data_IF_091162784462
#
_entry.id   IF_091162784462
#
_cell.length_a   1.000
_cell.length_b   1.000
_cell.length_c   1.000
_cell.angle_alpha   90.00
_cell.angle_beta   90.00
_cell.angle_gamma   90.00
#
_symmetry.space_group_name_H-M   'P 1'
#
loop_
_entity.id
_entity.type
_entity.pdbx_description
1 polymer ?
#
# COMPACT_ATOMS: atom_id res chain seq x y z
N UNK A 1 -8.55 22.28 -3.84
CA UNK A 1 -8.81 21.33 -5.07
C UNK A 1 -7.68 20.60 -5.23
N UNK A 2 -7.30 19.38 -5.21
CA UNK A 2 -6.21 18.44 -5.65
C UNK A 2 -6.27 18.74 -6.79
N UNK A 3 -5.08 19.14 -7.85
CA UNK A 3 -4.76 19.07 -9.19
C UNK A 3 -4.28 18.04 -9.81
N UNK A 4 -4.93 16.93 -9.33
CA UNK A 4 -4.86 15.35 -9.90
C UNK A 4 -6.29 15.30 -11.34
N UNK A 5 -6.95 15.91 -11.00
CA UNK A 5 -7.44 16.07 -12.44
C UNK A 5 -6.62 16.16 -13.59
N UNK A 6 -6.60 17.70 -13.75
CA UNK A 6 -5.73 18.11 -14.94
C UNK A 6 -4.31 17.13 -14.77
N UNK A 7 -3.66 16.63 -13.93
CA UNK A 7 -2.52 15.92 -14.29
C UNK A 7 -2.47 14.30 -14.85
N UNK A 8 -4.35 14.18 -14.22
CA UNK A 8 -4.19 12.51 -14.82
C UNK A 8 -4.43 13.44 -16.39
N UNK A 9 -5.35 14.01 -17.08
CA UNK A 9 -5.46 14.54 -18.30
C UNK A 9 -4.09 14.72 -19.16
N UNK A 10 -2.96 15.47 -18.74
CA UNK A 10 -1.84 15.49 -18.96
C UNK A 10 -1.30 13.89 -19.22
N UNK A 11 -1.31 12.83 -18.29
CA UNK A 11 -0.85 12.01 -18.29
C UNK A 11 -1.35 10.66 -19.09
N UNK A 12 -2.83 10.93 -19.58
CA UNK A 12 -3.10 10.26 -20.68
C UNK A 12 -3.08 10.43 -22.55
N UNK A 13 -2.56 11.87 -22.24
CA UNK A 13 -2.00 12.29 -23.69
C UNK A 13 -0.50 11.90 -23.91
N UNK A 14 0.28 11.87 -22.94
CA UNK A 14 1.51 11.16 -23.13
C UNK A 14 1.74 9.93 -22.99
N UNK A 15 0.29 9.12 -22.16
CA UNK A 15 0.68 7.68 -22.49
C UNK A 15 1.23 6.88 -23.41
N UNK A 16 0.73 7.32 -25.47
CA UNK A 16 0.93 6.90 -25.97
C UNK A 16 2.42 6.59 -26.33
N UNK A 17 3.41 7.68 -25.90
CA UNK A 17 5.01 7.81 -25.72
C UNK A 17 5.78 7.38 -24.99
N UNK A 18 4.98 7.48 -23.81
CA UNK A 18 6.05 7.13 -23.00
C UNK A 18 5.71 5.89 -22.06
N UNK A 19 4.67 5.14 -22.49
CA UNK A 19 4.39 4.15 -21.81
C UNK A 19 5.43 2.75 -21.22
N UNK A 20 6.45 2.85 -22.16
CA UNK A 20 8.18 2.04 -22.38
C UNK A 20 8.61 2.43 -20.58
N UNK A 21 8.37 3.52 -20.01
CA UNK A 21 8.96 4.35 -18.90
C UNK A 21 8.10 3.83 -17.83
N UNK A 22 9.34 3.30 -17.14
CA UNK A 22 8.76 2.63 -15.45
C UNK A 22 7.84 3.78 -14.71
N UNK A 23 9.22 5.15 -14.23
CA UNK A 23 8.51 6.18 -13.62
C UNK A 23 7.53 6.90 -14.12
N UNK A 24 7.21 6.51 -15.31
CA UNK A 24 6.12 7.37 -15.91
C UNK A 24 4.86 6.84 -15.55
N UNK A 25 4.94 5.55 -15.51
CA UNK A 25 3.63 4.36 -15.30
C UNK A 25 3.59 4.79 -14.11
N UNK A 26 4.46 4.45 -12.94
CA UNK A 26 4.19 4.68 -11.26
C UNK A 26 3.88 5.74 -11.11
N UNK A 27 4.29 7.22 -11.35
CA UNK A 27 3.49 8.56 -11.41
C UNK A 27 2.16 8.37 -11.88
N UNK A 28 1.95 8.35 -13.15
CA UNK A 28 0.48 8.12 -13.81
C UNK A 28 -0.79 6.86 -12.96
N UNK A 29 -0.42 5.56 -12.40
CA UNK A 29 -0.79 5.24 -11.43
C UNK A 29 -1.08 5.66 -10.19
N UNK A 30 -0.41 6.19 -9.75
CA UNK A 30 -0.20 6.56 -8.25
C UNK A 30 -1.22 8.09 -8.40
N UNK A 31 -1.19 8.89 -9.24
CA UNK A 31 -2.40 9.47 -9.72
C UNK A 31 -3.74 9.25 -9.60
N UNK A 32 -4.07 8.16 -10.40
CA UNK A 32 -4.96 7.57 -10.83
C UNK A 32 -5.66 6.51 -9.55
N UNK A 33 -4.77 6.43 -8.72
CA UNK A 33 -5.11 5.71 -7.20
C UNK A 33 -5.74 7.38 -6.12
N UNK A 34 -4.93 8.34 -6.25
CA UNK A 34 -5.13 9.52 -5.58
C UNK A 34 -6.64 10.04 -6.27
N UNK A 35 -7.39 9.74 -7.44
CA UNK A 35 -8.53 9.98 -7.89
C UNK A 35 -9.51 8.92 -7.53
N UNK A 36 -8.87 7.63 -6.84
CA UNK A 36 -9.84 6.39 -6.31
C UNK A 36 -10.23 5.84 -7.73
N UNK A 37 -9.23 6.00 -8.85
CA UNK A 37 -9.25 5.14 -10.22
C UNK A 37 -9.03 3.78 -9.67
N UNK A 38 -9.25 2.91 -8.69
CA UNK A 38 -8.04 1.82 -8.29
C UNK A 38 -8.10 0.98 -9.65
N UNK A 39 -9.46 0.80 -10.27
CA UNK A 39 -8.69 -0.77 -11.23
C UNK A 39 -8.21 -0.29 -12.66
N UNK A 40 -7.99 1.63 -12.85
CA UNK A 40 -7.15 1.51 -13.93
C UNK A 40 -5.95 1.96 -13.26
N UNK A 41 -6.10 2.49 -11.79
CA UNK A 41 -4.44 2.31 -11.54
C UNK A 41 -3.63 1.40 -11.35
N UNK A 42 -4.29 0.05 -10.79
CA UNK A 42 -3.72 -1.03 -11.31
C UNK A 42 -3.13 -1.82 -12.34
N UNK A 43 -3.63 -1.38 -13.66
CA UNK A 43 -3.51 -2.18 -15.23
C UNK A 43 -2.21 -1.21 -14.83
N UNK A 44 -2.40 0.01 -14.65
CA UNK A 44 -0.77 0.79 -14.88
C UNK A 44 0.39 0.35 -14.31
N UNK A 45 0.23 0.41 -12.85
CA UNK A 45 0.74 0.01 -11.93
C UNK A 45 1.63 -1.29 -12.44
N UNK A 46 0.59 -2.53 -12.63
CA UNK A 46 1.34 -4.17 -13.07
C UNK A 46 2.02 -3.88 -14.57
N UNK A 47 1.57 -2.89 -15.32
CA UNK A 47 2.88 -2.74 -16.72
C UNK A 47 4.69 -1.95 -15.93
N UNK A 48 4.00 -0.65 -15.01
CA UNK A 48 5.62 0.06 -14.31
C UNK A 48 6.18 -1.94 -13.96
N UNK A 49 5.46 -2.57 -12.70
CA UNK A 49 5.79 -3.73 -12.31
C UNK A 49 7.07 -4.43 -13.27
N UNK A 50 6.20 -4.62 -14.72
CA UNK A 50 7.31 -5.09 -15.63
C UNK A 50 8.96 -5.28 -15.66
N UNK A 51 8.49 -2.97 -15.40
CA UNK A 51 10.31 -3.00 -15.62
C UNK A 51 10.98 -2.10 -14.36
N UNK A 52 10.33 -2.54 -13.48
CA UNK A 52 10.73 -1.90 -12.06
C UNK A 52 10.38 -2.92 -10.86
N UNK A 53 11.46 -2.48 -9.87
CA UNK A 53 12.05 -3.44 -9.07
C UNK A 53 11.28 -2.47 -7.67
N UNK A 54 10.67 -1.56 -7.59
CA UNK A 54 10.13 -0.34 -6.29
C UNK A 54 9.07 -1.11 -5.86
N UNK A 55 9.77 -1.48 -4.53
CA UNK A 55 7.83 -2.62 -3.63
C UNK A 55 6.80 -0.81 -3.53
N UNK A 56 7.33 0.50 -4.35
CA UNK A 56 5.73 1.21 -3.49
C UNK A 56 4.62 0.87 -4.92
N UNK A 57 5.20 0.08 -6.04
CA UNK A 57 4.43 0.05 -7.02
C UNK A 57 3.22 -0.95 -6.16
N UNK A 58 3.77 -2.10 -5.61
CA UNK A 58 3.16 -3.14 -4.91
C UNK A 58 2.29 -2.56 -3.90
N UNK A 59 2.96 -1.91 -3.17
CA UNK A 59 2.10 -0.47 -2.03
C UNK A 59 0.81 -0.21 -2.67
N UNK A 60 1.03 0.27 -3.50
CA UNK A 60 -0.19 1.16 -4.17
C UNK A 60 -0.82 -0.01 -4.71
N UNK A 61 -0.64 -1.04 -5.76
CA UNK A 61 -1.52 -2.33 -5.60
C UNK A 61 -2.62 -2.64 -4.73
N UNK A 62 -1.65 -3.28 -3.64
CA UNK A 62 -2.73 -3.62 -2.70
C UNK A 62 -3.52 -2.73 -2.19
N UNK A 63 -3.25 -1.11 -1.74
CA UNK A 63 -3.93 -0.49 -1.59
C UNK A 63 -5.15 -0.05 -2.55
N UNK A 64 -5.01 -0.30 -3.70
CA UNK A 64 -6.30 -0.54 -4.59
C UNK A 64 -7.15 -1.19 -4.69
N UNK A 65 -6.46 -2.59 -4.62
CA UNK A 65 -7.56 -3.89 -4.31
C UNK A 65 -8.44 -4.31 -2.74
N UNK A 66 -7.37 -3.67 -1.57
CA UNK A 66 -8.22 -3.25 -0.46
C UNK A 66 -9.13 -1.93 -0.58
N UNK A 67 -9.02 -1.06 -1.22
CA UNK A 67 -10.17 -0.30 -1.49
C UNK A 67 -11.49 -1.08 -2.32
N UNK A 68 -11.22 -1.79 -3.19
CA UNK A 68 -12.14 -2.31 -3.94
C UNK A 68 -12.53 -4.05 -3.28
N UNK A 69 -12.51 -3.80 -2.03
CA UNK A 69 -12.45 -5.11 -1.11
C UNK A 69 -12.35 -6.49 -1.34
N UNK A 70 -10.91 -6.53 -2.14
CA UNK A 70 -10.30 -7.94 -3.07
C UNK A 70 -9.31 -7.96 -2.07
N UNK A 71 -9.36 -8.27 -0.65
CA UNK A 71 -8.80 -8.32 0.71
C UNK A 71 -7.58 -9.37 -0.14
N UNK A 72 -7.73 -10.52 -0.51
CA UNK A 72 -6.94 -11.64 -0.50
C UNK A 72 -6.09 -10.88 -1.48
N UNK A 73 -6.02 -10.32 -2.74
CA UNK A 73 -5.72 -9.76 -3.94
C UNK A 73 -4.47 -8.66 -3.04
N UNK A 74 -5.05 -7.94 -2.09
CA UNK A 74 -4.23 -7.21 -1.68
C UNK A 74 -3.24 -7.80 -0.57
N UNK A 75 -3.19 -8.76 -0.14
CA UNK A 75 -2.61 -9.51 1.17
C UNK A 75 -1.55 -9.47 -0.12
N UNK A 76 -1.70 -10.60 -0.96
CA UNK A 76 -0.24 -10.82 -1.81
C UNK A 76 0.20 -10.48 -2.21
N UNK A 77 0.04 -8.98 -2.86
CA UNK A 77 0.99 -7.60 -3.27
C UNK A 77 1.58 -7.29 -2.20
N UNK A 78 1.01 -6.95 -0.92
CA UNK A 78 1.63 -6.34 -0.08
C UNK A 78 2.55 -7.35 0.77
N UNK A 79 2.62 -8.62 0.95
CA UNK A 79 3.58 -9.60 1.27
C UNK A 79 4.48 -9.57 0.10
N UNK A 80 4.38 -9.52 -1.04
CA UNK A 80 5.08 -9.59 -2.16
C UNK A 80 5.93 -8.28 -1.41
N UNK A 81 5.35 -6.98 -1.21
CA UNK A 81 6.18 -6.00 -0.97
C UNK A 81 7.28 -5.67 -0.09
N UNK A 82 6.91 -7.02 1.45
CA UNK A 82 7.98 -7.00 2.51
C UNK A 82 9.03 -8.19 1.64
N UNK A 83 8.63 -9.19 1.37
CA UNK A 83 10.04 -9.43 0.62
C UNK A 83 10.57 -8.55 -0.57
N UNK A 84 10.30 -7.89 -1.26
CA UNK A 84 11.06 -7.29 -1.86
C UNK A 84 12.26 -6.13 -1.18
N UNK A 85 11.38 -5.78 -0.39
CA UNK A 85 12.52 -4.63 1.01
C UNK A 85 12.04 -4.77 2.42
N UNK A 86 13.04 -5.62 3.19
CA UNK A 86 12.28 -6.39 4.40
C UNK A 86 12.75 -5.36 5.24
N UNK A 87 13.22 -4.11 4.87
CA UNK A 87 13.93 -3.43 6.30
C UNK A 87 13.10 -2.14 5.75
N UNK A 88 12.16 -2.11 4.89
CA UNK A 88 10.54 -0.92 5.24
C UNK A 88 9.95 -1.37 5.93
N UNK A 89 8.95 -0.55 6.90
CA UNK A 89 8.44 -0.36 7.92
C UNK A 89 6.59 -0.29 7.15
N UNK A 90 7.08 0.23 5.94
CA UNK A 90 5.53 0.80 5.35
C UNK A 90 4.75 -0.27 4.81
N UNK A 91 5.29 -1.56 4.26
CA UNK A 91 4.57 -2.65 3.86
C UNK A 91 3.75 -3.14 5.08
N UNK A 92 4.44 -3.89 5.94
CA UNK A 92 4.17 -4.18 7.17
C UNK A 92 3.00 -3.28 7.64
N UNK A 93 3.22 -1.83 7.73
CA UNK A 93 2.12 -1.35 8.48
C UNK A 93 0.67 -1.34 7.47
N UNK A 94 1.00 -0.86 6.33
CA UNK A 94 -0.34 -1.57 5.33
C UNK A 94 -0.44 -2.74 5.54
N UNK A 95 -0.04 -4.12 5.53
CA UNK A 95 -0.55 -5.26 6.28
C UNK A 95 -1.41 -4.95 7.37
N UNK A 96 -0.80 -4.59 8.65
CA UNK A 96 -1.80 -4.58 9.76
C UNK A 96 -2.93 -3.77 9.35
N UNK A 97 -2.94 -2.59 9.02
CA UNK A 97 -4.26 -2.10 8.43
C UNK A 97 -5.54 -3.15 7.87
N UNK A 98 -4.88 -3.65 6.80
CA UNK A 98 -5.39 -4.88 6.01
C UNK A 98 -6.16 -5.91 7.16
N UNK A 99 -5.40 -6.46 8.01
CA UNK A 99 -5.68 -7.24 9.21
C UNK A 99 -6.58 -7.15 9.89
N UNK A 100 -6.97 -5.50 9.85
CA UNK A 100 -7.59 -4.90 10.66
C UNK A 100 -9.08 -4.25 10.34
N UNK A 101 -9.60 -4.26 9.14
CA UNK A 101 -10.74 -4.38 8.62
C UNK A 101 -11.53 -5.31 8.99
N UNK A 102 -12.70 -4.96 9.43
CA UNK A 102 -13.57 -5.65 9.77
C UNK A 102 -14.00 -6.79 8.91
N UNK A 103 -14.04 -6.78 7.84
CA UNK A 103 -14.57 -7.48 6.77
C UNK A 103 -13.19 -8.57 6.41
N UNK A 104 -12.12 -8.54 7.26
CA UNK A 104 -11.20 -9.19 6.32
C UNK A 104 -10.62 -9.47 8.02
N UNK A 105 -10.61 -9.60 8.98
CA UNK A 105 -10.03 -9.52 10.25
C UNK A 105 -9.30 -10.87 10.50
N UNK A 106 -8.31 -10.53 10.58
CA UNK A 106 -6.84 -11.83 11.00
C UNK A 106 -6.51 -11.62 12.13
N UNK A 107 -6.80 -11.44 13.25
CA UNK A 107 -6.13 -11.27 14.37
C UNK A 107 -4.98 -11.89 14.43
N UNK A 108 -4.44 -12.96 14.22
CA UNK A 108 -3.33 -13.96 14.57
C UNK A 108 -1.92 -13.12 13.45
N UNK A 109 -2.35 -13.08 12.24
CA UNK A 109 -1.61 -12.51 11.46
C UNK A 109 -1.58 -10.86 11.80
N UNK A 110 -2.55 -10.46 12.25
CA UNK A 110 -2.41 -8.83 13.03
C UNK A 110 -1.18 -8.82 13.80
N UNK A 111 -1.44 -9.91 14.70
CA UNK A 111 -0.62 -9.43 15.96
C UNK A 111 0.99 -9.59 15.46
N UNK A 112 1.41 -10.66 14.71
CA UNK A 112 2.54 -10.96 14.05
C UNK A 112 3.07 -10.05 13.12
N UNK A 113 2.42 -9.18 12.25
CA UNK A 113 2.67 -8.28 11.18
C UNK A 113 3.31 -6.78 12.42
N UNK A 114 1.53 -6.90 13.40
CA UNK A 114 2.28 -5.50 14.49
C UNK A 114 3.23 -5.35 15.12
N UNK A 115 3.90 -6.31 15.49
CA UNK A 115 5.13 -6.75 16.41
C UNK A 115 6.12 -6.41 15.54
N UNK A 116 6.49 -7.11 13.92
CA UNK A 116 7.34 -6.89 12.97
C UNK A 116 7.62 -5.05 13.04
N UNK A 117 6.40 -4.30 12.69
CA UNK A 117 6.45 -2.48 12.84
C UNK A 117 7.04 -2.07 14.14
N UNK A 118 6.39 -2.67 15.22
CA UNK A 118 6.97 -2.02 16.52
C UNK A 118 8.75 -2.18 16.52
N UNK A 119 9.37 -3.99 16.54
CA UNK A 119 10.64 -3.90 16.62
C UNK A 119 11.61 -3.67 15.88
N UNK A 120 10.76 -3.74 14.77
CA UNK A 120 11.91 -2.80 13.64
C UNK A 120 12.17 -1.48 13.86
N UNK A 121 13.76 -1.21 13.94
CA UNK A 121 14.15 -0.47 13.46
C UNK A 121 14.76 0.39 12.12
N UNK A 122 14.09 1.84 11.96
CA UNK A 122 14.10 2.88 10.86
C UNK A 122 14.89 2.65 10.20
N UNK A 123 15.76 3.02 8.85
CA UNK A 123 17.09 3.10 8.49
C UNK A 123 16.83 4.61 8.92
N UNK A 124 16.16 5.66 9.07
CA UNK A 124 16.01 6.91 9.24
C UNK A 124 14.45 6.86 9.97
N UNK A 125 14.99 7.49 10.92
CA UNK A 125 13.84 8.31 11.97
C UNK A 125 13.42 9.59 11.48
N UNK A 126 12.03 9.17 11.00
CA UNK A 126 11.03 9.89 10.28
C UNK A 126 10.08 10.20 11.16
N UNK A 127 9.03 11.14 11.40
CA UNK A 127 8.16 11.51 12.18
C UNK A 127 6.84 10.61 11.31
N UNK A 128 6.64 10.21 10.37
CA UNK A 128 5.88 9.38 9.55
C UNK A 128 6.02 7.74 10.35
N UNK A 129 7.57 7.67 10.92
CA UNK A 129 7.88 6.09 11.46
C UNK A 129 6.81 6.26 12.87
N UNK A 130 7.29 7.26 13.47
CA UNK A 130 6.68 7.22 14.71
C UNK A 130 4.95 7.21 14.82
N UNK A 131 4.73 8.07 13.68
CA UNK A 131 3.21 8.28 13.43
C UNK A 131 2.43 7.00 13.18
N UNK A 132 3.16 6.06 12.48
CA UNK A 132 2.87 4.63 11.93
C UNK A 132 3.05 3.79 12.99
N UNK A 133 4.01 3.82 13.83
CA UNK A 133 4.06 2.93 15.20
C UNK A 133 3.00 3.60 16.34
N UNK A 134 2.84 4.53 16.42
CA UNK A 134 1.61 4.90 17.23
C UNK A 134 0.37 4.51 16.69
N UNK A 135 -0.05 4.30 15.71
CA UNK A 135 -1.33 4.25 15.03
C UNK A 135 -1.74 2.64 14.87
N UNK A 136 -0.15 1.82 14.76
CA UNK A 136 0.09 0.24 15.03
C UNK A 136 -0.76 -0.08 16.73
N UNK A 137 -0.06 0.73 17.69
CA UNK A 137 0.05 0.63 18.86
C UNK A 137 -1.48 0.84 19.14
N UNK A 138 -2.51 1.63 18.54
CA UNK A 138 -3.68 1.84 18.81
C UNK A 138 -4.69 0.85 17.96
N UNK A 139 -4.53 0.22 16.97
CA UNK A 139 -5.38 -0.70 16.22
C UNK A 139 -5.15 -2.01 17.12
N UNK A 140 -3.55 -2.47 17.67
CA UNK A 140 -3.60 -3.79 18.97
C UNK A 140 -4.58 -3.51 20.06
N UNK A 141 -4.38 -2.67 20.81
CA UNK A 141 -5.28 -1.97 21.71
C UNK A 141 -6.68 -2.23 21.53
N UNK A 142 -7.25 -1.50 20.71
CA UNK A 142 -8.48 -2.22 19.87
C UNK A 142 -9.24 -3.54 19.50
N UNK A 143 -7.76 -4.04 19.16
CA UNK A 143 -8.26 -5.60 18.72
C UNK A 143 -8.33 -6.62 20.03
N UNK A 144 -7.59 -5.68 21.21
CA UNK A 144 -7.61 -6.62 22.54
C UNK A 144 -8.81 -6.48 23.20
N UNK A 145 -9.97 -4.99 22.90
CA UNK A 145 -11.33 -5.28 23.68
C UNK A 145 -11.98 -5.57 22.62
N UNK A 146 -12.15 -6.31 21.55
CA UNK A 146 -12.99 -6.79 20.86
C UNK A 146 -13.06 -8.60 21.82
N UNK A 147 -14.37 -8.83 22.07
CA UNK A 147 -14.35 -10.18 22.80
C UNK A 147 -13.96 -11.02 21.28
N UNK A 148 -13.38 -12.60 21.91
CA UNK A 148 -13.23 -13.32 20.86
C UNK A 148 -14.53 -14.18 20.73
N UNK A 149 -14.95 -13.78 19.84
CA UNK A 149 -16.40 -15.00 19.49
C UNK A 149 -16.11 -16.21 19.30
#
# INVERSE_FOLDING_TARGET
MKAYGPAKDGYEELYPFLKHRPRFLFEYGHCLHKLKEYNHSTRILEKAMMHSCDPMILNIIGKNYQAEEEYEKAEEYLIRSTHRLPGRIYPYYLLVKLYAEPEYRQPDKLKRVAEIVLIKEPKVQSTAVKEMKEEVKKIIVNEESIPNQ
#
